data_IF_391649745242
#
_entry.id   IF_391649745242
#
_cell.length_a   1.000
_cell.length_b   1.000
_cell.length_c   1.000
_cell.angle_alpha   90.00
_cell.angle_beta   90.00
_cell.angle_gamma   90.00
#
_symmetry.space_group_name_H-M   'P 1'
#
loop_
_entity.id
_entity.type
_entity.pdbx_description
1 polymer ?
#
# COMPACT_ATOMS: atom_id res chain seq x y z
N UNK A 1 -33.95 13.94 7.86
CA UNK A 1 -32.99 13.77 7.28
C UNK A 1 -32.84 14.10 5.89
N UNK A 2 -31.86 14.88 5.52
CA UNK A 2 -31.50 15.64 4.09
C UNK A 2 -31.22 14.93 3.36
N UNK A 3 -31.18 15.02 1.73
CA UNK A 3 -30.41 14.22 0.62
C UNK A 3 -29.49 13.24 0.92
N UNK A 4 -28.21 14.34 1.59
CA UNK A 4 -26.97 14.06 1.94
C UNK A 4 -26.85 12.51 2.97
N UNK A 5 -27.71 12.97 4.44
CA UNK A 5 -27.97 11.89 4.82
C UNK A 5 -28.56 10.46 4.73
N UNK A 6 -29.27 10.88 3.84
CA UNK A 6 -29.98 9.74 2.95
C UNK A 6 -29.00 8.71 2.12
N UNK A 7 -28.62 9.08 0.92
CA UNK A 7 -27.09 8.82 0.58
C UNK A 7 -26.34 7.96 1.52
N UNK A 8 -25.73 8.32 2.24
CA UNK A 8 -24.87 8.21 3.26
C UNK A 8 -25.41 6.95 4.20
N UNK A 9 -26.77 7.03 4.96
CA UNK A 9 -27.40 5.67 5.34
C UNK A 9 -27.07 4.57 3.90
N UNK A 10 -27.58 4.73 2.91
CA UNK A 10 -27.35 3.88 1.67
C UNK A 10 -26.47 3.04 1.48
N UNK A 11 -24.97 4.03 1.45
CA UNK A 11 -23.70 3.98 1.37
C UNK A 11 -23.48 2.86 2.81
N UNK A 12 -24.35 2.36 4.14
CA UNK A 12 -24.00 2.35 5.61
C UNK A 12 -24.73 0.72 5.18
N UNK A 13 -25.65 0.72 4.16
CA UNK A 13 -26.13 -0.50 3.87
C UNK A 13 -25.61 -1.32 3.20
N UNK A 14 -24.84 -0.72 2.24
CA UNK A 14 -23.92 -1.64 1.14
C UNK A 14 -25.13 -1.17 -0.42
N UNK A 15 -25.74 -0.26 -0.12
CA UNK A 15 -26.93 0.07 -1.38
C UNK A 15 -26.18 1.00 -2.33
N UNK A 16 -25.17 0.39 -2.74
CA UNK A 16 -24.19 1.50 -3.66
C UNK A 16 -24.98 2.53 -4.81
N UNK A 17 -25.95 1.61 -5.97
CA UNK A 17 -26.41 2.06 -6.65
C UNK A 17 -27.41 3.56 -6.48
N UNK A 18 -28.08 3.00 -5.01
CA UNK A 18 -29.27 4.24 -4.74
C UNK A 18 -28.51 5.24 -4.24
N UNK A 19 -27.33 4.59 -3.50
CA UNK A 19 -26.46 6.29 -3.12
C UNK A 19 -26.27 7.12 -3.74
N UNK A 20 -25.73 6.45 -5.23
CA UNK A 20 -25.25 7.14 -6.17
C UNK A 20 -26.52 8.38 -7.16
N UNK A 21 -27.32 7.31 -7.10
CA UNK A 21 -29.21 8.20 -7.72
C UNK A 21 -29.04 9.20 -6.78
N UNK A 22 -28.74 9.11 -5.06
CA UNK A 22 -29.21 10.20 -4.76
C UNK A 22 -28.01 11.08 -4.37
N UNK A 23 -27.31 11.21 -4.51
CA UNK A 23 -25.91 12.63 -4.58
C UNK A 23 -25.86 12.91 -6.03
N UNK A 24 -26.07 12.52 -7.29
CA UNK A 24 -26.58 12.68 -8.29
C UNK A 24 -27.97 13.42 -7.96
N UNK A 25 -28.44 13.44 -7.80
CA UNK A 25 -30.28 13.93 -7.39
C UNK A 25 -29.66 15.41 -6.39
N UNK A 26 -28.74 15.33 -5.63
CA UNK A 26 -28.21 16.35 -4.91
C UNK A 26 -27.62 17.49 -5.58
N UNK A 27 -26.64 16.83 -6.57
CA UNK A 27 -25.86 18.09 -7.11
C UNK A 27 -27.00 18.66 -8.29
N UNK A 28 -27.74 17.49 -8.76
CA UNK A 28 -29.18 18.24 -9.43
C UNK A 28 -30.02 19.10 -8.94
N UNK A 29 -30.22 19.27 -7.74
CA UNK A 29 -30.86 20.66 -6.79
C UNK A 29 -29.88 21.42 -6.37
N UNK A 30 -28.09 21.05 -6.38
CA UNK A 30 -27.38 22.40 -6.35
C UNK A 30 -25.96 22.00 -6.18
N UNK A 31 -25.54 22.53 -6.99
CA UNK A 31 -23.66 22.17 -7.25
C UNK A 31 -23.50 23.11 -6.31
N UNK A 32 -23.00 22.12 -4.99
CA UNK A 32 -22.33 22.80 -3.33
C UNK A 32 -20.94 22.02 -3.43
N UNK A 33 -19.98 23.11 -2.85
CA UNK A 33 -18.88 22.10 -2.21
C UNK A 33 -19.21 20.76 -1.81
N UNK A 34 -19.97 20.42 -1.14
CA UNK A 34 -20.37 19.20 -0.47
C UNK A 34 -21.05 18.57 -1.13
N UNK A 35 -22.12 18.75 -2.17
CA UNK A 35 -22.78 17.87 -2.91
C UNK A 35 -21.83 17.40 -4.48
N UNK A 36 -21.39 17.85 -4.61
CA UNK A 36 -20.16 17.48 -5.71
C UNK A 36 -18.78 17.03 -5.03
N UNK A 37 -18.46 16.99 -4.17
CA UNK A 37 -17.28 16.46 -3.28
C UNK A 37 -17.58 14.81 -3.01
N UNK A 38 -18.77 14.93 -2.51
CA UNK A 38 -19.68 13.56 -2.01
C UNK A 38 -20.12 12.98 -3.28
N UNK A 39 -20.79 13.41 -4.48
CA UNK A 39 -20.60 12.61 -5.74
C UNK A 39 -19.00 12.09 -6.33
N UNK A 40 -18.67 13.19 -6.40
CA UNK A 40 -16.58 12.62 -6.74
C UNK A 40 -16.40 11.50 -6.05
N UNK A 41 -16.50 11.14 -4.61
CA UNK A 41 -15.92 10.54 -3.52
C UNK A 41 -17.11 8.76 -3.99
N UNK A 42 -18.50 8.82 -4.15
CA UNK A 42 -18.52 7.98 -4.46
C UNK A 42 -18.64 7.42 -5.95
N UNK A 43 -17.93 8.19 -6.46
CA UNK A 43 -17.19 8.05 -8.33
C UNK A 43 -16.12 7.21 -7.76
N UNK A 44 -15.43 7.65 -6.95
CA UNK A 44 -13.75 7.75 -6.78
C UNK A 44 -13.73 6.21 -6.31
N UNK A 45 -14.45 5.75 -5.49
CA UNK A 45 -14.09 4.76 -4.53
C UNK A 45 -14.98 3.41 -5.24
N UNK A 46 -16.16 3.52 -5.04
CA UNK A 46 -17.41 2.05 -5.84
C UNK A 46 -17.44 2.24 -7.36
N UNK A 47 -17.44 3.26 -7.92
CA UNK A 47 -17.49 3.10 -9.25
C UNK A 47 -16.37 3.22 -9.90
N UNK A 48 -14.84 3.15 -9.30
CA UNK A 48 -13.81 3.41 -9.84
C UNK A 48 -13.79 4.31 -11.41
N UNK A 49 -14.58 5.31 -11.18
CA UNK A 49 -14.40 6.20 -12.17
C UNK A 49 -13.59 7.59 -11.81
N UNK A 50 -11.92 7.47 -12.11
CA UNK A 50 -11.93 8.18 -11.39
C UNK A 50 -11.98 9.89 -12.34
N UNK A 51 -11.59 9.69 -13.67
CA UNK A 51 -11.84 10.83 -14.87
C UNK A 51 -13.45 11.60 -14.23
N UNK A 52 -14.20 11.10 -13.77
CA UNK A 52 -15.66 11.77 -13.64
C UNK A 52 -15.36 12.32 -12.54
N UNK A 53 -14.90 11.78 -11.42
CA UNK A 53 -14.48 12.31 -10.41
C UNK A 53 -13.75 13.56 -10.35
N UNK A 54 -13.09 13.47 -11.05
CA UNK A 54 -11.49 14.43 -11.13
C UNK A 54 -12.19 15.94 -11.88
N UNK A 55 -13.31 15.70 -13.05
CA UNK A 55 -14.00 17.07 -13.49
C UNK A 55 -15.27 17.39 -12.76
N UNK A 56 -15.22 16.35 -11.74
CA UNK A 56 -16.15 17.34 -10.23
C UNK A 56 -15.39 17.99 -9.46
N UNK A 57 -14.80 16.97 -8.83
CA UNK A 57 -13.73 18.20 -8.05
C UNK A 57 -12.54 19.26 -8.90
N UNK A 58 -12.23 19.16 -9.79
CA UNK A 58 -11.46 20.48 -10.42
C UNK A 58 -12.71 21.58 -10.46
N UNK A 59 -14.53 21.38 -10.55
CA UNK A 59 -15.02 22.57 -10.40
C UNK A 59 -14.94 22.75 -9.21
N UNK A 60 -14.97 22.17 -7.86
CA UNK A 60 -14.82 22.32 -6.40
C UNK A 60 -14.16 23.46 -6.14
N UNK A 61 -12.79 22.71 -6.22
CA UNK A 61 -11.38 23.38 -6.63
C UNK A 61 -11.48 25.37 -6.68
N UNK A 62 -11.95 25.57 -7.64
CA UNK A 62 -12.36 26.55 -8.30
C UNK A 62 -13.56 27.23 -7.85
N UNK A 63 -14.80 26.52 -6.93
CA UNK A 63 -15.53 26.97 -5.58
C UNK A 63 -14.49 27.95 -4.84
N UNK A 64 -13.06 27.39 -4.05
CA UNK A 64 -12.40 27.86 -3.19
C UNK A 64 -12.92 27.05 -1.87
N UNK A 65 -13.12 25.78 -1.40
CA UNK A 65 -12.96 25.17 -0.36
C UNK A 65 -12.34 25.58 1.10
N UNK A 66 -13.22 25.91 1.85
CA UNK A 66 -12.19 26.14 2.80
C UNK A 66 -11.81 24.51 3.72
N UNK A 67 -11.97 23.86 3.44
CA UNK A 67 -12.59 22.13 4.00
C UNK A 67 -11.28 21.40 2.91
N UNK A 68 -10.16 20.69 3.45
CA UNK A 68 -9.21 19.84 2.87
C UNK A 68 -9.20 18.55 2.26
N UNK A 69 -10.91 17.96 2.26
CA UNK A 69 -11.59 17.17 1.76
C UNK A 69 -11.33 17.02 0.35
N UNK A 70 -12.09 17.73 -0.54
CA UNK A 70 -11.89 18.27 -2.10
C UNK A 70 -10.33 17.84 -2.53
N UNK A 71 -9.49 18.66 -1.97
CA UNK A 71 -8.16 18.22 -2.07
C UNK A 71 -7.19 17.18 -1.90
N UNK A 72 -7.51 16.88 -1.03
CA UNK A 72 -7.04 14.95 -0.76
C UNK A 72 -7.63 14.26 -1.85
N UNK A 73 -8.82 14.59 -1.99
CA UNK A 73 -9.56 13.36 -2.78
C UNK A 73 -8.95 13.38 -4.27
N UNK A 74 -8.84 14.92 -4.61
CA UNK A 74 -8.22 15.33 -6.22
C UNK A 74 -6.94 14.61 -5.95
N UNK A 75 -6.31 14.95 -5.02
CA UNK A 75 -4.55 14.55 -4.89
C UNK A 75 -4.92 12.66 -4.96
N UNK A 76 -5.42 12.50 -4.36
CA UNK A 76 -5.19 10.64 -4.30
C UNK A 76 -5.40 10.28 -5.97
N UNK A 77 -6.51 11.01 -6.90
CA UNK A 77 -6.77 10.41 -8.24
C UNK A 77 -5.52 11.24 -9.15
N UNK A 78 -4.81 12.33 -8.75
CA UNK A 78 -3.83 12.18 -9.39
C UNK A 78 -2.78 11.25 -9.27
N UNK A 79 -2.46 10.89 -8.17
CA UNK A 79 -1.60 9.79 -7.66
C UNK A 79 -1.52 8.38 -8.77
N UNK A 80 -3.03 7.91 -8.71
CA UNK A 80 -3.52 6.87 -9.74
C UNK A 80 -3.10 7.35 -10.60
N UNK A 81 -3.48 8.31 -11.34
CA UNK A 81 -3.25 8.60 -12.45
C UNK A 81 -1.86 9.23 -12.63
N UNK A 82 -1.05 8.31 -11.92
CA UNK A 82 0.35 9.37 -11.88
C UNK A 82 1.33 10.94 -12.92
N UNK A 83 -0.37 11.67 -12.49
CA UNK A 83 0.26 13.17 -12.41
C UNK A 83 0.72 13.42 -11.09
N UNK A 84 1.93 13.30 -11.51
CA UNK A 84 2.85 13.83 -9.90
C UNK A 84 2.68 15.04 -9.47
N UNK A 85 3.17 16.11 -10.63
CA UNK A 85 3.09 17.44 -10.14
C UNK A 85 1.43 17.98 -9.75
N UNK A 86 1.13 17.35 -10.57
CA UNK A 86 -0.22 18.12 -10.22
C UNK A 86 -0.91 17.30 -8.75
N UNK A 87 -0.70 16.13 -8.38
CA UNK A 87 -1.02 15.69 -6.89
C UNK A 87 0.22 16.24 -6.05
N UNK A 88 1.21 16.83 -6.05
CA UNK A 88 2.07 17.39 -5.25
C UNK A 88 1.33 19.29 -5.16
N UNK A 89 0.77 19.91 -6.08
CA UNK A 89 0.73 21.04 -5.89
C UNK A 89 -0.62 21.14 -5.27
N UNK A 90 -1.42 19.94 -5.22
CA UNK A 90 -3.08 19.96 -4.42
C UNK A 90 -2.69 19.26 -3.12
N UNK A 91 -2.10 18.71 -2.99
CA UNK A 91 -1.65 18.33 -1.46
C UNK A 91 -0.57 19.27 -0.68
N UNK A 92 0.00 19.84 -1.03
CA UNK A 92 0.06 21.03 -0.65
C UNK A 92 -0.62 22.26 -0.14
N UNK A 93 -1.56 22.73 -1.18
CA UNK A 93 -2.78 23.28 -0.57
C UNK A 93 -3.43 22.39 0.54
N UNK A 94 -4.04 21.38 0.54
CA UNK A 94 -4.72 20.48 1.09
C UNK A 94 -3.65 20.60 2.35
N UNK A 95 -2.92 20.31 2.77
CA UNK A 95 -1.97 20.32 3.56
C UNK A 95 -2.14 21.86 4.52
N UNK A 96 -1.74 23.03 3.94
CA UNK A 96 -1.88 24.19 4.22
C UNK A 96 -3.20 24.74 5.05
N UNK A 97 -4.44 24.15 4.34
CA UNK A 97 -6.04 23.92 5.32
C UNK A 97 -5.73 23.60 6.26
N UNK A 98 -5.63 22.07 6.30
CA UNK A 98 -5.42 20.83 7.35
C UNK A 98 -4.56 19.87 7.21
N UNK A 99 -3.10 19.97 7.80
CA UNK A 99 -2.62 18.92 7.85
C UNK A 99 -2.71 17.62 8.36
N UNK A 100 -2.84 16.69 7.55
CA UNK A 100 -3.43 14.71 8.03
C UNK A 100 -1.97 14.04 7.69
N UNK A 101 -1.88 13.04 8.34
CA UNK A 101 -1.12 11.90 7.95
C UNK A 101 -1.51 11.31 6.59
N UNK A 102 -2.33 10.96 5.79
CA UNK A 102 -2.84 10.80 4.68
C UNK A 102 -2.25 12.23 3.41
N UNK A 103 -2.59 12.93 3.93
CA UNK A 103 -1.98 14.02 2.64
C UNK A 103 -0.99 14.09 2.74
N UNK A 104 0.11 14.17 4.05
CA UNK A 104 0.97 13.98 4.17
C UNK A 104 2.11 12.77 3.46
N UNK A 105 1.40 11.61 3.58
CA UNK A 105 2.24 10.27 2.71
C UNK A 105 1.70 10.23 1.31
N UNK A 106 0.46 11.33 0.88
CA UNK A 106 0.31 10.94 -0.53
C UNK A 106 1.17 11.95 -1.21
N UNK A 107 1.75 13.21 -0.12
CA UNK A 107 2.68 14.27 -0.98
C UNK A 107 3.91 13.49 -1.07
N UNK A 108 4.09 12.66 -0.27
CA UNK A 108 5.79 12.02 -0.27
C UNK A 108 5.78 10.91 -1.18
N UNK A 109 4.61 10.10 -1.64
CA UNK A 109 4.85 9.53 -2.81
C UNK A 109 4.84 9.81 -4.40
N UNK A 110 4.23 11.19 -4.31
CA UNK A 110 4.01 12.17 -5.20
C UNK A 110 5.51 12.52 -5.38
N UNK A 111 5.96 13.01 -4.77
CA UNK A 111 7.44 13.53 -4.29
C UNK A 111 8.57 12.36 -4.78
N UNK A 112 8.49 11.41 -4.05
CA UNK A 112 9.07 10.13 -4.53
C UNK A 112 9.03 9.63 -6.02
N UNK A 113 8.17 9.33 -6.85
CA UNK A 113 8.49 9.81 -8.10
C UNK A 113 8.53 10.12 -9.00
N UNK A 114 8.60 11.93 -8.13
CA UNK A 114 9.13 13.22 -9.12
C UNK A 114 11.52 12.92 -9.00
N UNK A 115 11.48 11.97 -8.30
CA UNK A 115 12.74 12.04 -7.65
C UNK A 115 13.54 12.57 -6.71
N UNK A 116 12.25 13.49 -6.20
CA UNK A 116 12.19 14.14 -4.69
C UNK A 116 13.10 13.71 -3.68
N UNK A 117 13.72 12.59 -3.39
CA UNK A 117 13.70 11.99 -2.39
C UNK A 117 14.04 12.20 -0.66
N UNK A 118 14.40 13.69 -0.66
CA UNK A 118 14.88 14.59 0.45
C UNK A 118 13.23 14.51 1.06
N UNK A 119 12.45 15.27 -0.03
CA UNK A 119 11.14 16.18 0.56
C UNK A 119 10.11 14.36 0.70
N UNK A 120 9.79 13.59 -0.02
CA UNK A 120 9.70 12.69 0.00
C UNK A 120 9.99 11.51 1.58
N UNK A 121 11.29 11.47 1.97
CA UNK A 121 11.46 11.28 2.74
C UNK A 121 11.13 12.05 4.33
N UNK A 122 11.26 13.54 4.14
CA UNK A 122 10.54 14.01 5.41
C UNK A 122 9.36 13.85 5.35
N UNK A 123 8.56 13.99 4.59
CA UNK A 123 6.93 13.94 4.25
C UNK A 123 6.47 12.36 4.48
N UNK A 124 6.85 11.34 4.03
CA UNK A 124 6.62 9.87 5.20
C UNK A 124 7.73 10.18 6.53
N UNK A 125 8.01 11.12 6.84
CA UNK A 125 8.59 10.96 8.00
C UNK A 125 7.12 11.69 9.20
N UNK A 126 6.67 12.68 8.49
CA UNK A 126 5.42 13.34 9.18
C UNK A 126 4.12 12.45 9.03
N UNK A 127 3.87 11.45 8.41
CA UNK A 127 2.88 10.77 8.08
C UNK A 127 2.79 9.62 9.12
N UNK A 128 4.35 9.29 9.79
CA UNK A 128 4.29 7.87 10.35
C UNK A 128 4.33 7.85 11.93
N UNK A 129 3.99 6.34 11.78
CA UNK A 129 4.18 6.23 13.54
C UNK A 129 5.52 5.57 13.89
N UNK A 130 5.24 5.04 14.42
CA UNK A 130 6.54 4.15 15.29
C UNK A 130 7.40 3.35 14.25
N UNK A 131 6.49 2.13 13.64
CA UNK A 131 7.13 1.13 12.98
C UNK A 131 6.25 0.58 11.53
N UNK A 132 5.50 1.56 11.50
CA UNK A 132 4.21 1.81 10.36
C UNK A 132 4.91 1.76 8.94
N UNK A 133 4.11 1.50 7.82
CA UNK A 133 4.62 1.44 6.62
C UNK A 133 5.43 3.04 6.11
N UNK A 134 4.71 3.65 6.58
CA UNK A 134 4.74 5.22 6.69
C UNK A 134 6.41 5.57 6.66
N UNK A 135 6.61 5.25 7.99
CA UNK A 135 8.09 4.80 8.73
C UNK A 135 9.31 3.82 7.59
N UNK A 136 8.95 2.85 7.26
CA UNK A 136 9.33 2.02 6.36
C UNK A 136 9.74 2.89 4.86
N UNK A 137 8.74 3.37 4.77
CA UNK A 137 8.93 4.33 3.16
C UNK A 137 10.10 5.40 3.85
N UNK A 138 9.84 6.25 4.74
CA UNK A 138 10.65 6.71 4.84
C UNK A 138 12.17 6.75 5.60
N UNK A 139 13.02 5.11 5.98
CA UNK A 139 13.92 4.50 6.13
C UNK A 139 14.29 4.02 4.71
N UNK A 140 13.45 3.72 3.60
CA UNK A 140 13.46 2.94 2.47
C UNK A 140 14.39 4.46 1.41
N UNK A 141 13.76 6.08 2.14
CA UNK A 141 14.67 6.75 1.17
C UNK A 141 15.56 7.43 1.85
N UNK A 142 15.89 6.93 2.80
CA UNK A 142 16.77 7.37 3.82
C UNK A 142 18.26 6.43 3.24
N UNK A 143 18.10 5.31 2.75
CA UNK A 143 18.91 4.30 1.88
C UNK A 143 19.29 4.49 0.53
N UNK A 144 18.53 4.68 -0.05
CA UNK A 144 18.67 5.37 -1.20
C UNK A 144 18.91 6.67 -1.46
N UNK A 145 19.09 7.51 -0.49
CA UNK A 145 19.94 9.11 -0.27
C UNK A 145 21.48 8.24 0.19
N UNK A 146 21.34 7.43 0.60
CA UNK A 146 22.92 7.09 1.50
C UNK A 146 23.42 7.49 2.84
N UNK A 147 22.21 8.10 3.33
CA UNK A 147 22.03 8.34 5.06
C UNK A 147 21.85 6.80 5.47
N UNK A 148 22.50 5.50 5.18
CA UNK A 148 23.14 4.58 6.14
C UNK A 148 22.72 4.82 7.73
N UNK A 149 23.19 5.49 8.04
CA UNK A 149 23.45 5.45 9.69
C UNK A 149 22.23 5.99 9.87
N UNK A 150 21.86 6.96 9.72
CA UNK A 150 20.47 7.40 9.79
C UNK A 150 19.09 6.67 9.56
N UNK A 151 19.02 5.89 8.97
CA UNK A 151 18.00 4.54 8.14
C UNK A 151 18.62 3.54 9.50
N UNK A 152 19.59 2.82 9.60
CA UNK A 152 19.92 1.96 10.91
C UNK A 152 19.14 2.32 12.17
N UNK A 153 19.49 3.73 12.86
CA UNK A 153 19.02 4.49 14.17
C UNK A 153 17.47 3.93 14.05
N UNK A 154 16.57 3.98 12.70
CA UNK A 154 15.30 4.55 12.34
C UNK A 154 14.99 3.13 12.76
N UNK A 155 15.35 2.11 11.96
CA UNK A 155 15.19 0.73 11.48
C UNK A 155 14.91 -0.25 13.16
N UNK A 156 16.57 0.30 13.55
CA UNK A 156 16.58 -0.25 15.22
C UNK A 156 15.31 -0.05 16.29
N UNK A 157 14.67 0.82 15.83
CA UNK A 157 13.35 1.35 16.76
C UNK A 157 12.13 0.86 16.78
N UNK A 158 12.27 -0.56 15.34
CA UNK A 158 11.00 -0.62 15.14
C UNK A 158 10.65 -2.33 15.62
N UNK A 159 9.27 -2.18 16.38
CA UNK A 159 8.62 -2.91 16.94
C UNK A 159 7.71 -3.68 16.91
N UNK A 160 7.72 -5.21 16.55
CA UNK A 160 6.46 -6.00 16.47
C UNK A 160 4.98 -5.65 17.40
N UNK A 161 4.89 -4.76 18.62
CA UNK A 161 4.37 -5.08 19.45
C UNK A 161 3.46 -3.53 19.13
N UNK A 162 4.34 -2.41 18.19
CA UNK A 162 3.89 -1.08 18.42
C UNK A 162 2.52 -1.19 17.05
N UNK A 163 1.66 -0.49 17.49
CA UNK A 163 0.40 -0.45 16.38
C UNK A 163 0.90 0.81 14.93
N UNK A 164 -0.22 -0.71 14.16
CA UNK A 164 -0.02 -0.32 12.32
C UNK A 164 1.29 -0.76 12.02
N UNK A 165 2.07 -2.29 12.76
CA UNK A 165 3.32 -2.87 13.06
C UNK A 165 3.68 -2.85 10.81
N UNK A 166 4.49 -2.65 10.14
CA UNK A 166 4.94 -2.66 8.95
C UNK A 166 4.54 -3.99 8.50
N UNK A 167 5.39 -5.05 9.78
CA UNK A 167 5.49 -7.10 8.99
C UNK A 167 6.91 -7.26 9.02
N UNK A 168 7.32 -8.38 9.70
CA UNK A 168 8.77 -8.54 10.19
C UNK A 168 9.63 -8.67 8.76
N UNK A 169 8.72 -9.51 7.81
CA UNK A 169 9.44 -9.20 5.80
C UNK A 169 9.38 -8.42 5.54
N UNK A 170 8.89 -7.01 6.31
CA UNK A 170 9.15 -5.26 5.67
C UNK A 170 10.94 -5.09 6.00
N UNK A 171 10.61 -5.07 7.54
CA UNK A 171 12.01 -4.74 8.28
C UNK A 171 13.02 -5.66 8.21
N UNK A 172 12.81 -7.40 8.26
CA UNK A 172 14.25 -8.16 7.45
C UNK A 172 14.54 -6.82 6.08
N UNK A 173 13.84 -7.04 5.54
CA UNK A 173 14.34 -6.41 4.26
C UNK A 173 15.06 -4.72 4.18
N UNK A 174 15.03 -4.17 4.95
CA UNK A 174 15.45 -2.97 5.05
C UNK A 174 16.99 -3.19 5.60
N UNK A 175 17.18 -4.15 6.78
CA UNK A 175 18.58 -4.93 7.16
C UNK A 175 19.43 -5.54 6.11
N UNK A 176 18.29 -6.29 5.07
CA UNK A 176 19.16 -6.78 4.06
C UNK A 176 19.74 -5.10 2.86
N UNK A 177 19.37 -4.10 3.14
CA UNK A 177 19.54 -3.54 1.64
C UNK A 177 20.89 -2.19 2.28
N UNK A 178 20.19 -2.26 4.10
CA UNK A 178 21.47 -2.08 4.91
C UNK A 178 22.88 -2.62 4.90
N UNK A 179 22.59 -3.77 4.50
CA UNK A 179 24.03 -4.81 4.80
C UNK A 179 24.13 -5.53 6.18
N UNK A 180 22.92 -5.46 6.90
CA UNK A 180 23.17 -5.89 8.39
C UNK A 180 22.59 -7.42 7.96
N UNK A 181 22.75 -8.42 7.92
CA UNK A 181 22.32 -9.36 7.52
C UNK A 181 22.19 -10.27 9.03
N UNK A 182 23.04 -10.05 9.99
CA UNK A 182 22.36 -10.75 11.28
C UNK A 182 21.05 -10.41 11.42
N UNK A 183 20.64 -8.99 11.36
CA UNK A 183 19.59 -8.34 12.26
C UNK A 183 18.29 -8.68 11.56
N UNK A 184 18.61 -8.86 9.58
CA UNK A 184 18.00 -9.13 8.57
C UNK A 184 17.36 -10.88 9.01
N UNK A 185 18.06 -11.03 9.56
CA UNK A 185 18.05 -13.17 9.72
C UNK A 185 16.96 -13.31 10.42
N UNK A 186 17.31 -12.47 12.07
CA UNK A 186 16.60 -12.40 13.08
C UNK A 186 15.02 -12.22 12.92
N UNK A 187 15.02 -11.16 11.90
CA UNK A 187 13.19 -10.47 11.60
C UNK A 187 12.97 -11.71 10.56
N UNK A 188 13.63 -12.20 10.05
CA UNK A 188 12.96 -13.21 8.48
C UNK A 188 12.17 -14.32 9.65
N UNK A 189 13.53 -14.40 10.54
CA UNK A 189 12.46 -15.92 11.40
C UNK A 189 11.31 -15.68 12.13
N UNK A 190 11.39 -14.73 12.25
CA UNK A 190 10.11 -13.88 13.36
C UNK A 190 8.91 -14.05 12.20
N UNK A 191 9.19 -13.57 10.62
CA UNK A 191 7.98 -13.82 9.65
C UNK A 191 7.54 -15.16 9.43
N UNK A 192 8.63 -16.14 9.54
CA UNK A 192 8.74 -17.43 9.09
C UNK A 192 6.92 -18.10 9.32
N UNK A 193 6.46 -18.22 10.00
CA UNK A 193 5.65 -18.72 10.42
C UNK A 193 4.02 -17.70 10.19
N UNK A 194 4.04 -16.67 9.87
CA UNK A 194 3.57 -15.53 9.63
C UNK A 194 3.06 -15.31 8.36
N UNK A 195 4.11 -15.62 7.48
CA UNK A 195 4.16 -15.32 6.17
C UNK A 195 3.42 -16.39 4.99
N UNK A 196 3.24 -16.36 3.94
CA UNK A 196 3.42 -17.13 2.89
C UNK A 196 4.75 -16.91 2.48
N UNK A 197 5.11 -18.15 2.27
CA UNK A 197 6.65 -18.14 1.62
C UNK A 197 6.68 -18.40 0.57
N UNK A 198 7.24 -17.24 -0.39
CA UNK A 198 6.87 -16.57 -1.68
C UNK A 198 8.41 -16.54 -1.83
N UNK A 199 8.55 -16.56 -3.18
CA UNK A 199 9.83 -16.58 -3.64
C UNK A 199 10.67 -15.43 -3.59
N UNK A 200 10.12 -13.92 -3.53
CA UNK A 200 10.74 -12.88 -3.60
C UNK A 200 11.52 -12.23 -2.41
N UNK A 201 10.97 -12.63 -0.62
CA UNK A 201 11.36 -12.76 0.36
C UNK A 201 12.21 -13.76 0.72
N UNK A 202 11.83 -15.57 0.83
CA UNK A 202 12.85 -16.65 0.72
C UNK A 202 14.14 -16.18 -0.14
N UNK A 203 14.29 -16.00 -0.99
CA UNK A 203 15.42 -15.26 -2.05
C UNK A 203 16.29 -14.44 -1.34
N UNK A 204 15.60 -13.21 -0.63
CA UNK A 204 16.23 -12.11 0.01
C UNK A 204 16.73 -12.61 1.92
N UNK A 205 15.96 -13.69 2.26
CA UNK A 205 16.36 -14.72 3.44
C UNK A 205 17.41 -15.06 2.88
N UNK A 206 17.60 -16.39 2.06
CA UNK A 206 18.34 -17.24 1.53
C UNK A 206 20.18 -16.02 0.85
N UNK A 207 19.91 -15.16 0.09
CA UNK A 207 20.68 -14.05 0.25
C UNK A 207 21.48 -13.70 1.73
N UNK A 208 20.95 -13.34 2.98
CA UNK A 208 21.22 -12.72 3.71
C UNK A 208 22.25 -14.12 4.79
N UNK A 209 20.95 -15.06 4.45
CA UNK A 209 22.45 -16.58 4.97
C UNK A 209 23.38 -16.61 4.62
N UNK A 210 23.74 -16.47 3.26
CA UNK A 210 24.93 -16.86 2.71
C UNK A 210 26.06 -15.61 2.81
N UNK A 211 25.19 -14.46 2.80
CA UNK A 211 26.58 -13.25 3.34
C UNK A 211 26.94 -13.75 4.67
N UNK A 212 26.29 -14.13 5.56
CA UNK A 212 27.09 -14.69 6.51
C UNK A 212 27.85 -16.23 6.82
N UNK A 213 27.83 -16.64 5.28
CA UNK A 213 28.09 -18.05 5.15
C UNK A 213 27.30 -19.14 5.71
N UNK A 214 26.56 -19.02 5.98
CA UNK A 214 25.33 -20.45 6.79
C UNK A 214 24.47 -20.83 5.93
N UNK A 215 25.36 -21.43 5.15
CA UNK A 215 24.49 -22.44 3.77
C UNK A 215 24.39 -23.68 4.13
N UNK A 216 24.48 -24.19 5.44
CA UNK A 216 23.53 -25.40 5.87
C UNK A 216 21.95 -25.10 6.24
N UNK A 217 21.62 -23.76 6.98
CA UNK A 217 20.46 -23.40 7.17
C UNK A 217 19.85 -22.39 5.91
N UNK A 218 20.64 -22.48 5.05
CA UNK A 218 20.43 -21.71 3.39
C UNK A 218 19.41 -22.95 2.82
N UNK A 219 20.43 -24.43 2.66
CA UNK A 219 19.24 -25.07 2.10
C UNK A 219 18.51 -26.03 2.76
N UNK A 220 18.19 -25.90 4.14
CA UNK A 220 17.33 -26.20 5.06
C UNK A 220 15.94 -25.59 4.73
N UNK A 221 16.34 -24.10 5.11
CA UNK A 221 14.73 -23.28 4.50
C UNK A 221 14.63 -23.71 3.19
N UNK A 222 15.21 -24.06 1.98
CA UNK A 222 14.96 -24.05 0.74
C UNK A 222 14.42 -25.54 0.92
N UNK A 223 15.05 -26.55 1.53
CA UNK A 223 14.82 -27.80 1.54
C UNK A 223 13.01 -27.83 2.08
N UNK A 224 12.88 -27.08 2.87
CA UNK A 224 11.59 -27.03 3.51
C UNK A 224 10.45 -26.25 2.82
N UNK A 225 10.90 -25.27 1.76
CA UNK A 225 9.91 -24.67 1.31
C UNK A 225 9.26 -25.52 -0.04
N UNK A 226 10.71 -25.89 -0.51
CA UNK A 226 10.42 -27.32 -1.79
C UNK A 226 9.30 -28.51 -1.35
N UNK A 227 9.68 -29.11 -0.25
CA UNK A 227 8.82 -29.68 0.26
C UNK A 227 7.53 -29.49 0.92
N UNK A 228 6.90 -27.97 0.80
CA UNK A 228 5.73 -27.43 1.15
C UNK A 228 4.52 -27.18 -0.36
N UNK A 229 5.50 -26.98 -1.37
CA UNK A 229 5.02 -26.98 -2.53
C UNK A 229 4.96 -28.26 -3.30
N UNK A 230 5.86 -29.49 -2.74
CA UNK A 230 5.10 -30.74 -3.69
C UNK A 230 3.75 -31.33 -2.43
N UNK A 231 4.13 -30.88 -1.70
CA UNK A 231 2.62 -31.41 -1.22
C UNK A 231 1.57 -30.23 -1.80
N UNK A 232 1.96 -29.58 -1.63
CA UNK A 232 0.65 -28.27 -1.85
C UNK A 232 0.23 -28.62 -3.29
N UNK A 233 1.43 -28.75 -4.44
CA UNK A 233 1.02 -29.65 -6.03
C UNK A 233 0.04 -30.87 -5.77
N UNK A 234 0.44 -31.52 -4.83
CA UNK A 234 -0.07 -33.22 -4.88
C UNK A 234 -1.51 -32.92 -4.41
N UNK A 235 -1.71 -32.23 -3.42
CA UNK A 235 -3.12 -31.89 -2.68
C UNK A 235 -3.63 -31.18 -4.23
N UNK A 236 -3.28 -30.15 -5.15
CA UNK A 236 -3.96 -29.41 -5.67
C UNK A 236 -4.35 -30.40 -7.02
N UNK A 237 -3.38 -31.59 -7.20
CA UNK A 237 -3.78 -32.36 -8.20
C UNK A 237 -5.39 -33.35 -7.75
N UNK A 238 -5.25 -33.90 -6.40
CA UNK A 238 -6.39 -34.81 -5.84
C UNK A 238 -7.73 -33.64 -5.72
N UNK A 239 -7.24 -32.40 -5.68
CA UNK A 239 -8.60 -31.71 -5.00
C UNK A 239 -9.76 -31.72 -6.43
N UNK A 240 -11.08 -31.76 -6.21
CA UNK A 240 -12.02 -32.50 -6.90
C UNK A 240 -12.48 -30.67 -7.26
N UNK A 241 -12.68 -30.44 -8.59
CA UNK A 241 -12.94 -29.28 -8.91
C UNK A 241 -14.88 -28.94 -9.47
N UNK A 242 -15.57 -27.93 -8.76
CA UNK A 242 -16.52 -27.61 -8.59
C UNK A 242 -16.69 -26.36 -9.28
N UNK A 243 -18.13 -25.25 -9.07
CA UNK A 243 -18.73 -24.13 -10.29
C UNK A 243 -17.59 -23.03 -9.57
N UNK A 244 -17.18 -23.03 -8.55
CA UNK A 244 -16.10 -21.64 -8.09
C UNK A 244 -14.73 -22.08 -8.51
N UNK A 245 -14.25 -23.67 -8.42
CA UNK A 245 -12.92 -24.12 -8.64
C UNK A 245 -12.90 -24.82 -9.87
N UNK A 246 -13.08 -24.17 -11.14
CA UNK A 246 -12.50 -24.45 -12.47
C UNK A 246 -11.19 -25.69 -12.58
N UNK A 247 -11.46 -26.68 -13.61
CA UNK A 247 -9.80 -27.06 -14.14
C UNK A 247 -8.84 -26.45 -14.42
N UNK A 248 -10.02 -25.16 -15.44
CA UNK A 248 -8.97 -24.16 -15.71
C UNK A 248 -7.85 -23.47 -14.67
N UNK A 249 -8.37 -23.24 -13.43
CA UNK A 249 -7.78 -22.48 -12.23
C UNK A 249 -7.44 -23.53 -11.33
N UNK A 250 -7.79 -24.94 -11.38
CA UNK A 250 -6.89 -25.67 -11.06
C UNK A 250 -5.26 -25.78 -12.10
N UNK A 251 -5.09 -25.80 -12.92
CA UNK A 251 -4.29 -25.90 -14.05
C UNK A 251 -3.45 -24.86 -13.75
N UNK A 252 -4.44 -23.75 -13.89
CA UNK A 252 -3.46 -22.18 -13.26
C UNK A 252 -2.66 -22.31 -12.04
N UNK A 253 -3.45 -22.85 -10.71
CA UNK A 253 -2.75 -22.96 -9.79
C UNK A 253 -1.54 -23.92 -9.78
N UNK A 254 -1.66 -25.38 -10.31
CA UNK A 254 -0.75 -26.37 -10.37
C UNK A 254 0.64 -25.60 -11.05
N UNK A 255 0.36 -24.83 -12.19
CA UNK A 255 1.99 -24.43 -12.88
C UNK A 255 2.31 -23.59 -12.28
N UNK A 256 1.80 -22.42 -10.87
CA UNK A 256 2.06 -21.35 -9.97
C UNK A 256 3.32 -21.96 -9.46
N UNK A 257 2.61 -23.31 -8.36
CA UNK A 257 3.00 -23.64 -7.53
C UNK A 257 4.58 -24.37 -8.27
N UNK A 258 4.54 -25.29 -9.30
CA UNK A 258 5.64 -25.54 -9.67
C UNK A 258 6.68 -25.00 -10.63
N UNK A 259 6.07 -23.58 -11.27
CA UNK A 259 6.90 -22.34 -11.17
C UNK A 259 7.72 -21.94 -10.37
N UNK A 260 7.11 -21.64 -8.96
CA UNK A 260 7.87 -21.24 -7.87
C UNK A 260 8.57 -22.17 -7.20
N UNK A 261 8.56 -23.61 -7.05
CA UNK A 261 9.21 -24.92 -6.71
C UNK A 261 10.73 -24.94 -7.77
N UNK A 262 10.08 -24.29 -9.15
CA UNK A 262 11.72 -24.36 -10.03
C UNK A 262 12.53 -23.26 -9.53
N UNK A 263 12.24 -22.32 -8.79
CA UNK A 263 12.71 -21.11 -8.64
C UNK A 263 13.46 -21.48 -7.13
N UNK A 264 12.80 -21.92 -6.25
CA UNK A 264 13.32 -22.57 -5.32
C UNK A 264 14.39 -23.21 -5.16
N UNK A 265 14.46 -24.39 -6.07
CA UNK A 265 15.28 -25.53 -6.51
C UNK A 265 16.60 -24.65 -7.44
N UNK A 266 16.29 -23.74 -7.85
CA UNK A 266 17.71 -22.58 -8.39
C UNK A 266 17.80 -21.77 -7.45
N UNK A 267 17.48 -21.46 -6.68
CA UNK A 267 17.64 -20.39 -5.76
C UNK A 267 19.05 -20.11 -5.24
N UNK A 268 19.53 -20.95 -4.51
CA UNK A 268 20.75 -21.66 -3.63
C UNK A 268 22.06 -21.30 -5.02
N UNK A 269 22.05 -22.01 -6.12
CA UNK A 269 22.94 -21.60 -6.97
C UNK A 269 23.57 -20.08 -7.46
N UNK A 270 21.65 -19.99 -7.82
CA UNK A 270 21.99 -18.49 -8.38
C UNK A 270 22.24 -17.67 -7.41
N UNK A 271 21.95 -17.38 -6.38
CA UNK A 271 22.61 -16.34 -5.68
C UNK A 271 24.26 -16.70 -5.19
N UNK A 272 24.29 -17.69 -4.97
CA UNK A 272 25.93 -18.26 -5.03
C UNK A 272 26.64 -17.54 -6.24
N UNK A 273 26.53 -18.10 -7.04
CA UNK A 273 26.72 -17.48 -8.28
C UNK A 273 27.15 -15.75 -8.47
N UNK A 274 26.46 -15.10 -7.04
CA UNK A 274 26.92 -13.59 -7.30
C UNK A 274 25.27 -12.93 -7.77
N UNK A 275 24.34 -13.52 -8.51
CA UNK A 275 22.67 -13.27 -8.27
C UNK A 275 22.36 -12.24 -6.93
N UNK A 276 22.07 -10.70 -6.81
CA UNK A 276 21.82 -9.76 -5.68
C UNK A 276 19.91 -10.00 -5.86
N UNK A 277 19.36 -10.63 -4.94
CA UNK A 277 17.80 -10.24 -4.82
C UNK A 277 17.00 -9.10 -4.98
N UNK A 278 17.24 -8.58 -6.20
CA UNK A 278 16.15 -7.46 -6.19
C UNK A 278 14.65 -7.02 -5.59
N UNK A 279 14.03 -6.11 -5.28
CA UNK A 279 12.90 -5.71 -4.53
C UNK A 279 12.81 -4.45 -5.46
N UNK A 280 11.56 -4.32 -6.20
CA UNK A 280 10.81 -3.05 -6.73
C UNK A 280 10.16 -2.38 -5.74
N UNK A 281 10.32 -1.05 -5.42
CA UNK A 281 9.77 -0.81 -4.15
C UNK A 281 9.08 0.93 -4.94
N UNK A 282 7.46 0.41 -4.60
CA UNK A 282 6.61 1.24 -5.07
C UNK A 282 5.37 1.77 -4.01
N UNK A 283 5.90 3.07 -3.18
CA UNK A 283 4.67 3.24 -2.32
C UNK A 283 3.68 3.63 -2.40
N UNK A 284 2.79 3.14 -1.54
CA UNK A 284 1.67 2.61 -1.39
C UNK A 284 0.82 4.67 -1.11
N UNK A 285 -0.02 4.58 -1.53
CA UNK A 285 -1.40 6.01 -0.97
C UNK A 285 -1.98 5.35 0.25
N UNK A 286 -2.30 6.55 1.00
CA UNK A 286 -2.72 6.05 1.96
C UNK A 286 -4.54 6.94 1.84
N UNK A 287 -5.70 6.16 2.08
CA UNK A 287 -6.61 7.05 1.58
C UNK A 287 -7.64 7.01 2.93
N UNK A 288 -8.55 8.09 2.85
CA UNK A 288 -9.27 8.27 4.21
C UNK A 288 -10.69 8.75 3.71
N UNK A 289 -11.46 8.46 4.78
CA UNK A 289 -12.96 9.41 4.16
C UNK A 289 -13.12 10.75 4.02
N UNK A 290 -13.38 11.26 2.51
CA UNK A 290 -13.48 12.58 2.31
C UNK A 290 -14.81 12.75 2.18
N UNK A 291 -15.93 12.35 2.42
CA UNK A 291 -17.10 12.37 2.66
C UNK A 291 -17.85 12.86 3.99
N UNK A 292 -18.49 14.39 3.33
CA UNK A 292 -19.01 15.48 4.23
C UNK A 292 -20.35 14.50 4.71
N UNK A 293 -20.53 14.92 5.93
CA UNK A 293 -21.95 14.48 6.85
C UNK A 293 -21.56 12.81 7.19
N UNK A 294 -20.39 12.00 7.18
CA UNK A 294 -20.28 10.75 7.48
C UNK A 294 -20.14 10.91 9.68
N UNK A 295 -21.24 10.13 9.53
CA UNK A 295 -21.20 9.84 11.46
C UNK A 295 -20.23 8.94 11.04
N UNK A 296 -19.57 7.89 10.98
CA UNK A 296 -19.09 6.91 11.35
C UNK A 296 -17.76 7.71 11.82
N UNK A 297 -16.86 8.82 11.23
CA UNK A 297 -15.90 9.24 11.19
C UNK A 297 -15.99 10.46 11.26
N UNK A 298 -16.93 10.83 12.04
CA UNK A 298 -17.88 12.23 12.78
C UNK A 298 -17.40 13.48 11.88
N UNK A 299 -17.78 13.62 10.49
CA UNK A 299 -17.76 14.43 9.45
C UNK A 299 -18.80 15.12 9.59
N UNK A 300 -18.68 16.57 10.02
CA UNK A 300 -19.71 17.38 9.79
C UNK A 300 -19.86 17.81 8.29
N UNK A 301 -21.48 18.02 8.25
CA UNK A 301 -21.80 18.55 6.60
C UNK A 301 -20.91 19.76 6.59
N UNK A 302 -20.24 20.02 5.70
CA UNK A 302 -19.88 22.07 4.88
C UNK A 302 -20.88 22.80 4.85
N UNK A 303 -20.75 23.69 6.09
CA UNK A 303 -20.42 24.90 5.89
C UNK A 303 -19.90 26.01 5.14
N UNK A 304 -20.71 26.57 4.03
CA UNK A 304 -20.43 27.53 3.44
C UNK A 304 -19.51 29.20 3.86
#
# INVERSE_FOLDING_TARGET
>A
MNINQKAIELLEKNEYEDALKLFQKAVDESRTVQSLTNLAWIYCYEEYKDTIAEVLLEEVINMKPSSYFPYNLLGEIYIRQKKWEYAKEILVTSISIHPTKTAYNNLAVANYHLGNLEDASKYFLFASENSDYAMYCHVKCLIELGKLNEAKIKVDKFSKDDDEFVGEVDVANLYVELGFYKEAIEWFVKGWDIYWKQPNWISRYVYALLKLNNSTHAHDILNEVIKQKIEEIKEAYEEECDEDWSEIDKQANIKECLDEKKEYERMFERISSGYIPTREFDPSIQTACYLFGCTRHNHAEYQE
#
